data_IF_756085289365
#
_entry.id   IF_756085289365
#
_cell.length_a   1.000
_cell.length_b   1.000
_cell.length_c   1.000
_cell.angle_alpha   90.00
_cell.angle_beta   90.00
_cell.angle_gamma   90.00
#
_symmetry.space_group_name_H-M   'P 1'
#
loop_
_entity.id
_entity.type
_entity.pdbx_description
1 polymer ?
#
# COMPACT_ATOMS: atom_id res chain seq x y z
N UNK A 1 -19.24 21.73 -37.70
CA UNK A 1 -18.90 20.37 -37.59
C UNK A 1 -17.06 20.47 -37.27
N UNK A 2 -16.40 21.77 -37.38
CA UNK A 2 -14.97 21.55 -36.75
C UNK A 2 -14.92 21.77 -35.41
N UNK A 3 -16.05 22.10 -34.79
CA UNK A 3 -15.60 21.89 -32.98
C UNK A 3 -15.91 20.68 -32.24
N UNK A 4 -16.58 20.37 -32.95
CA UNK A 4 -17.31 18.64 -32.31
C UNK A 4 -15.79 17.79 -32.72
N UNK A 5 -15.40 18.00 -33.61
CA UNK A 5 -13.75 16.69 -33.90
C UNK A 5 -12.81 17.49 -32.54
N UNK A 6 -12.21 18.35 -32.55
CA UNK A 6 -11.80 18.89 -31.06
C UNK A 6 -12.20 18.42 -29.84
N UNK A 7 -13.62 18.25 -29.87
CA UNK A 7 -13.70 18.07 -28.15
C UNK A 7 -13.40 16.23 -28.37
N UNK A 8 -13.69 15.61 -29.85
CA UNK A 8 -12.85 13.97 -29.55
C UNK A 8 -11.33 13.88 -29.59
N UNK A 9 -10.69 14.78 -30.19
CA UNK A 9 -8.94 15.23 -29.75
C UNK A 9 -8.91 15.47 -28.12
N UNK A 10 -9.49 15.99 -27.51
CA UNK A 10 -9.19 16.16 -26.27
C UNK A 10 -9.55 15.13 -25.37
N UNK A 11 -10.64 13.93 -25.77
CA UNK A 11 -10.52 12.89 -25.41
C UNK A 11 -9.75 12.16 -25.35
N UNK A 12 -8.87 11.77 -26.69
CA UNK A 12 -8.31 10.58 -27.43
C UNK A 12 -6.59 10.85 -26.28
N UNK A 13 -6.53 12.38 -25.87
CA UNK A 13 -5.31 12.63 -24.94
C UNK A 13 -4.91 11.38 -24.12
N UNK A 14 -4.08 10.45 -25.19
CA UNK A 14 -3.71 9.38 -24.17
C UNK A 14 -3.54 9.34 -22.63
N UNK A 15 -4.18 9.23 -21.97
CA UNK A 15 -4.11 8.55 -20.69
C UNK A 15 -3.16 7.30 -20.74
N UNK A 16 -2.33 7.38 -20.67
CA UNK A 16 -1.23 6.18 -20.64
C UNK A 16 -0.70 5.74 -19.65
N UNK A 17 -2.26 4.65 -18.92
CA UNK A 17 -1.68 3.72 -18.16
C UNK A 17 -0.77 3.38 -18.38
N UNK A 18 0.03 3.64 -17.19
CA UNK A 18 1.32 3.13 -17.19
C UNK A 18 1.43 1.78 -16.65
N UNK A 19 1.97 0.67 -17.28
CA UNK A 19 1.70 -0.52 -17.28
C UNK A 19 2.59 -1.58 -15.54
N UNK A 20 3.17 -0.86 -15.06
CA UNK A 20 3.27 -0.63 -13.67
C UNK A 20 1.74 -1.37 -12.80
N UNK A 21 1.70 -2.30 -12.60
CA UNK A 21 1.02 -2.85 -11.30
C UNK A 21 0.69 -2.10 -10.53
N UNK A 22 -0.33 -1.48 -10.09
CA UNK A 22 -0.81 -0.40 -9.07
C UNK A 22 -0.82 -1.63 -7.93
N UNK A 23 0.04 -0.80 -6.66
CA UNK A 23 -0.15 -1.77 -6.16
C UNK A 23 -1.18 -1.25 -4.38
N UNK A 24 -1.97 -2.01 -3.57
CA UNK A 24 -2.66 -1.68 -3.00
C UNK A 24 -1.94 -1.34 -1.23
N UNK A 25 -1.37 -0.15 -1.15
CA UNK A 25 -0.54 -0.21 0.10
C UNK A 25 -1.51 0.58 1.38
N UNK A 26 -1.16 -0.56 2.69
CA UNK A 26 -2.45 -0.13 3.60
C UNK A 26 -1.38 0.83 5.22
N UNK A 27 -1.70 1.42 5.66
CA UNK A 27 -1.12 1.81 6.75
C UNK A 27 -1.57 0.55 7.98
N UNK A 28 -0.46 0.41 8.89
CA UNK A 28 -1.03 -0.33 10.25
C UNK A 28 -0.03 0.45 11.05
N UNK A 29 -1.14 0.33 12.22
CA UNK A 29 -0.56 0.91 13.73
C UNK A 29 0.06 -0.29 14.11
N UNK A 30 -0.29 -1.42 14.18
CA UNK A 30 0.28 -2.43 15.04
C UNK A 30 0.30 -3.87 14.27
N UNK A 31 0.72 -4.99 14.49
CA UNK A 31 1.03 -6.29 13.28
C UNK A 31 -0.58 -6.87 13.58
N UNK A 32 -1.52 -6.47 14.31
CA UNK A 32 -2.23 -7.54 14.33
C UNK A 32 -3.09 -6.67 13.01
N UNK A 33 -3.47 -5.35 13.37
CA UNK A 33 -4.05 -4.42 12.09
C UNK A 33 -3.54 -4.67 10.59
N UNK A 34 -2.25 -4.64 10.63
CA UNK A 34 -1.52 -5.25 9.29
C UNK A 34 -1.63 -6.74 9.15
N UNK A 35 -2.13 -7.62 9.94
CA UNK A 35 -3.10 -9.08 9.64
C UNK A 35 -4.18 -9.00 8.68
N UNK A 36 -4.92 -7.91 9.22
CA UNK A 36 -6.43 -7.58 8.97
C UNK A 36 -6.27 -6.66 7.23
N UNK A 37 -5.28 -5.90 7.33
CA UNK A 37 -5.11 -5.62 6.30
C UNK A 37 -4.85 -6.54 4.78
N UNK A 38 -4.07 -6.99 5.34
CA UNK A 38 -3.70 -8.47 4.60
C UNK A 38 -4.86 -9.19 4.26
N UNK A 39 -5.66 -9.29 5.09
CA UNK A 39 -6.56 -10.66 4.79
C UNK A 39 -7.27 -9.87 3.97
N UNK A 40 -7.56 -8.62 3.82
CA UNK A 40 -8.99 -7.53 3.40
C UNK A 40 -8.21 -6.68 2.00
N UNK A 41 -6.83 -7.91 1.50
CA UNK A 41 -6.39 -7.69 0.56
C UNK A 41 -5.41 -6.26 -0.04
N UNK A 42 -4.58 -6.00 0.75
CA UNK A 42 -3.67 -4.88 0.57
C UNK A 42 -2.52 -5.57 -0.03
N UNK A 43 -1.65 -5.27 -1.18
CA UNK A 43 -0.71 -5.75 -1.65
C UNK A 43 0.68 -5.62 -1.01
N UNK A 44 -0.05 -4.51 -0.15
CA UNK A 44 1.47 -4.07 1.09
C UNK A 44 0.97 -3.43 2.18
N UNK A 45 1.79 -3.63 3.51
CA UNK A 45 1.47 -3.02 4.67
C UNK A 45 2.75 -1.93 4.44
N UNK A 46 2.96 -0.95 4.97
CA UNK A 46 3.84 0.03 6.34
C UNK A 46 3.27 0.38 7.71
N UNK A 47 4.14 -0.13 8.26
CA UNK A 47 4.18 -0.25 9.66
C UNK A 47 5.63 0.09 10.54
N UNK A 48 5.41 0.90 11.45
CA UNK A 48 6.37 1.52 11.85
C UNK A 48 7.51 0.99 12.91
N UNK A 49 8.53 0.84 12.52
CA UNK A 49 9.53 -0.24 13.91
C UNK A 49 9.36 1.18 15.46
N UNK A 50 10.11 0.43 16.18
CA UNK A 50 10.03 0.77 17.43
C UNK A 50 10.54 2.35 17.61
N UNK A 51 9.79 3.25 18.11
CA UNK A 51 10.03 4.78 18.40
C UNK A 51 9.77 5.21 17.45
N UNK A 52 8.69 4.50 16.19
CA UNK A 52 8.96 5.02 14.75
C UNK A 52 7.60 4.72 14.33
N UNK A 53 6.61 5.48 14.95
CA UNK A 53 5.29 5.70 14.61
C UNK A 53 4.47 6.83 14.50
N UNK A 54 3.64 7.54 13.82
CA UNK A 54 3.11 8.55 13.42
C UNK A 54 1.70 8.80 14.82
N UNK A 55 1.76 7.76 15.33
CA UNK A 55 1.12 7.92 17.25
C UNK A 55 1.95 7.45 18.14
N UNK A 56 1.45 8.11 19.14
CA UNK A 56 2.77 8.07 20.37
C UNK A 56 2.44 6.78 20.81
N UNK A 57 1.82 6.02 20.60
CA UNK A 57 1.69 4.32 20.91
C UNK A 57 2.84 3.09 20.00
N UNK A 58 2.51 3.45 18.74
CA UNK A 58 3.14 2.74 17.90
C UNK A 58 4.55 2.45 18.12
N UNK A 59 4.79 1.18 18.82
CA UNK A 59 5.40 0.98 19.43
C UNK A 59 6.05 -0.96 19.22
N UNK A 60 6.06 -1.09 17.55
CA UNK A 60 5.41 -2.29 17.34
C UNK A 60 7.10 -2.99 17.54
N UNK A 61 7.36 -4.00 17.99
CA UNK A 61 8.81 -4.53 18.24
C UNK A 61 9.65 -5.28 17.19
N UNK A 62 10.55 -5.07 16.96
CA UNK A 62 11.32 -5.85 15.41
C UNK A 62 10.64 -7.31 15.46
N UNK A 63 10.77 -7.67 16.42
CA UNK A 63 10.14 -9.53 17.03
C UNK A 63 8.72 -9.51 16.28
N UNK A 64 7.66 -8.39 16.67
CA UNK A 64 6.55 -8.33 16.03
C UNK A 64 6.16 -8.09 14.49
N UNK A 65 7.04 -7.53 14.24
CA UNK A 65 7.70 -7.33 12.44
C UNK A 65 8.28 -8.64 12.08
N UNK A 66 9.19 -9.10 12.04
CA UNK A 66 9.86 -10.69 12.07
C UNK A 66 8.66 -11.64 11.88
N UNK A 67 7.71 -11.63 12.90
CA UNK A 67 7.07 -12.70 12.99
C UNK A 67 5.79 -12.43 12.09
N UNK A 68 5.66 -11.13 11.58
CA UNK A 68 4.30 -10.97 10.55
C UNK A 68 4.80 -10.97 9.30
N UNK A 69 5.97 -11.16 8.76
CA UNK A 69 6.01 -10.88 7.68
C UNK A 69 6.61 -12.36 6.70
N UNK A 70 6.77 -13.68 7.80
CA UNK A 70 6.04 -14.98 7.26
C UNK A 70 4.65 -14.92 6.64
N UNK A 71 3.78 -14.39 7.44
CA UNK A 71 1.93 -13.76 7.15
C UNK A 71 2.28 -13.57 6.41
N UNK A 72 2.60 -12.33 6.11
CA UNK A 72 2.63 -11.84 4.44
C UNK A 72 2.85 -12.07 3.58
N UNK A 73 3.89 -12.72 3.42
CA UNK A 73 4.81 -13.60 2.23
C UNK A 73 3.63 -14.67 1.72
N UNK A 74 2.74 -15.53 2.77
CA UNK A 74 1.78 -16.44 2.29
C UNK A 74 0.48 -15.41 1.13
N UNK A 75 0.52 -14.64 1.61
CA UNK A 75 -0.86 -13.75 0.67
C UNK A 75 0.05 -12.65 -0.46
N UNK A 76 1.41 -12.59 -0.60
CA UNK A 76 1.91 -11.99 -1.85
C UNK A 76 2.04 -10.70 -1.40
N UNK A 77 1.94 -10.14 0.00
CA UNK A 77 2.02 -9.25 0.67
C UNK A 77 3.56 -8.68 1.15
N UNK A 78 3.83 -7.56 0.80
CA UNK A 78 5.36 -6.95 0.88
C UNK A 78 4.55 -5.89 2.18
N UNK A 79 5.77 -6.17 3.56
CA UNK A 79 5.84 -5.21 4.55
C UNK A 79 7.11 -4.68 4.79
N UNK A 80 6.48 -3.20 4.70
CA UNK A 80 7.30 -2.03 4.88
C UNK A 80 7.82 -1.02 6.09
N UNK A 81 9.02 -1.14 6.69
CA UNK A 81 8.92 -0.66 7.91
C UNK A 81 9.35 0.84 7.25
N UNK A 82 8.91 1.53 8.32
CA UNK A 82 8.95 2.75 8.31
C UNK A 82 10.32 3.50 9.58
N UNK A 83 10.96 4.61 9.37
CA UNK A 83 11.67 5.33 10.43
C UNK A 83 10.58 6.08 10.98
#
# INVERSE_FOLDING_TARGET
>A
MAKIAAIFQLLDKNVTVSSHRLELLSPARDAAIAREAILHGADAVYIGGPGFGARHNASNSLKDIAELVPFAHRYGAKIFVTP
#
